data_IF_305070030338
#
_entry.id   IF_305070030338
#
_cell.length_a   1.000
_cell.length_b   1.000
_cell.length_c   1.000
_cell.angle_alpha   90.00
_cell.angle_beta   90.00
_cell.angle_gamma   90.00
#
_symmetry.space_group_name_H-M   'P 1'
#
loop_
_entity.id
_entity.type
_entity.pdbx_description
1 polymer ?
#
# COMPACT_ATOMS: atom_id res chain seq x y z
N UNK A 1 -13.68 0.94 7.77
CA UNK A 1 -13.98 1.57 6.13
C UNK A 1 -12.07 0.87 6.62
N UNK A 2 -12.77 -0.07 5.34
CA UNK A 2 -10.84 -0.92 5.06
C UNK A 2 -9.63 -0.92 3.82
N UNK A 3 -8.76 -0.41 3.97
CA UNK A 3 -7.73 -0.31 2.84
C UNK A 3 -6.76 -2.10 2.60
N UNK A 4 -7.17 -2.32 1.37
CA UNK A 4 -6.50 -3.60 0.68
C UNK A 4 -5.65 -3.21 -0.40
N UNK A 5 -4.20 -3.85 0.07
CA UNK A 5 -3.30 -3.92 -0.49
C UNK A 5 -2.89 -5.10 -2.06
N UNK A 6 -2.53 -5.12 -2.66
CA UNK A 6 -2.61 -6.42 -3.58
C UNK A 6 -0.79 -6.54 -3.76
N UNK A 7 -0.69 -7.36 -3.36
CA UNK A 7 1.16 -7.79 -3.67
C UNK A 7 0.84 -8.70 -4.39
N UNK A 8 2.20 -8.22 -5.41
CA UNK A 8 3.22 -9.16 -6.73
C UNK A 8 2.29 -10.39 -7.12
N UNK A 9 2.41 -11.00 -5.78
CA UNK A 9 2.08 -12.63 -5.52
C UNK A 9 0.33 -12.49 -5.66
N UNK A 10 -0.45 -11.76 -5.74
CA UNK A 10 -1.66 -11.82 -5.30
C UNK A 10 -1.96 -12.22 -4.15
N UNK A 11 -0.89 -11.74 -2.98
CA UNK A 11 -1.71 -11.84 -1.54
C UNK A 11 -2.38 -10.43 -1.24
N UNK A 12 -3.22 -10.71 -0.29
CA UNK A 12 -3.58 -9.32 -0.23
C UNK A 12 -3.54 -8.93 1.41
N UNK A 13 -2.90 -7.56 1.94
CA UNK A 13 -2.87 -6.85 3.09
C UNK A 13 -4.23 -6.41 3.54
N UNK A 14 -4.88 -6.52 4.78
CA UNK A 14 -5.71 -5.30 4.98
C UNK A 14 -5.56 -4.44 6.23
N UNK A 15 -6.02 -3.47 5.97
CA UNK A 15 -5.96 -2.23 6.79
C UNK A 15 -7.31 -1.87 7.14
N UNK A 16 -7.52 -1.62 8.73
CA UNK A 16 -8.27 -1.10 9.26
C UNK A 16 -8.11 0.50 9.11
N UNK A 17 -8.97 1.35 8.75
CA UNK A 17 -8.71 2.84 9.07
C UNK A 17 -9.58 3.55 9.52
N UNK A 18 -9.71 4.51 10.33
CA UNK A 18 -10.55 5.58 11.31
C UNK A 18 -11.16 6.22 10.24
N UNK A 19 -12.75 6.40 9.99
CA UNK A 19 -13.00 7.54 9.17
C UNK A 19 -13.02 8.96 9.49
N UNK A 20 -13.23 9.16 10.78
CA UNK A 20 -12.83 10.41 11.86
C UNK A 20 -11.78 11.12 11.41
N UNK A 21 -10.35 10.64 11.94
CA UNK A 21 -9.49 11.06 11.31
C UNK A 21 -8.97 11.81 10.32
N UNK A 22 -9.21 11.03 9.34
CA UNK A 22 -8.86 11.52 7.29
C UNK A 22 -10.14 10.88 6.77
N UNK A 23 -11.11 11.61 6.29
CA UNK A 23 -11.86 11.11 5.06
C UNK A 23 -11.63 10.88 3.66
N UNK A 24 -10.54 10.77 3.48
CA UNK A 24 -9.88 10.59 1.92
C UNK A 24 -9.36 9.23 2.20
N UNK A 25 -9.72 8.41 1.57
CA UNK A 25 -9.40 6.61 1.82
C UNK A 25 -8.04 6.71 0.91
N UNK A 26 -8.05 7.81 0.13
CA UNK A 26 -6.53 7.61 -0.88
C UNK A 26 -5.15 7.84 -0.10
N UNK A 27 -5.51 9.20 0.63
CA UNK A 27 -4.48 9.65 1.77
C UNK A 27 -4.06 8.62 2.63
N UNK A 28 -4.96 7.82 3.07
CA UNK A 28 -5.04 7.28 3.92
C UNK A 28 -4.18 6.08 3.61
N UNK A 29 -4.47 4.99 2.50
CA UNK A 29 -3.42 4.52 1.71
C UNK A 29 -2.27 4.81 1.20
N UNK A 30 -1.98 5.89 0.92
CA UNK A 30 -0.73 6.73 0.83
C UNK A 30 0.59 6.66 1.56
N UNK A 31 0.05 6.87 2.79
CA UNK A 31 0.40 7.18 4.07
C UNK A 31 0.52 6.26 4.45
N UNK A 32 -0.44 4.57 4.70
CA UNK A 32 0.30 3.65 5.28
C UNK A 32 1.49 2.89 4.02
N UNK A 33 1.07 3.00 2.72
CA UNK A 33 2.50 2.62 1.76
C UNK A 33 3.86 3.30 2.20
N UNK A 34 3.52 4.75 2.41
CA UNK A 34 5.30 5.11 2.65
C UNK A 34 5.26 4.37 3.61
N UNK A 35 4.93 4.33 4.84
CA UNK A 35 5.18 3.47 6.44
C UNK A 35 6.26 2.24 5.87
N UNK A 36 5.20 1.03 5.26
CA UNK A 36 5.29 0.22 5.31
C UNK A 36 6.49 -0.47 4.08
N UNK A 37 6.41 0.64 2.76
CA UNK A 37 6.90 0.26 1.41
C UNK A 37 7.86 1.42 1.29
N UNK A 38 9.02 0.89 0.32
CA UNK A 38 9.80 1.54 -0.38
C UNK A 38 9.82 1.79 -1.53
N UNK A 39 9.84 3.19 -2.54
CA UNK A 39 9.78 3.51 -3.23
C UNK A 39 10.73 3.43 -4.21
N UNK A 40 11.05 2.57 -5.47
CA UNK A 40 12.42 2.28 -6.33
C UNK A 40 11.65 2.95 -7.37
N UNK A 41 13.00 3.09 -8.19
CA UNK A 41 12.84 4.24 -9.20
C UNK A 41 14.12 3.92 -10.08
N UNK A 42 14.47 2.34 -10.21
CA UNK A 42 15.41 2.10 -11.07
C UNK A 42 15.22 1.23 -12.39
N UNK A 43 15.01 2.11 -13.41
CA UNK A 43 14.37 1.30 -14.64
C UNK A 43 13.49 0.27 -14.33
N UNK A 44 13.52 -1.11 -14.83
CA UNK A 44 12.40 -1.87 -15.09
C UNK A 44 11.90 -2.50 -13.66
N UNK A 45 12.33 -1.67 -12.46
CA UNK A 45 11.85 -2.31 -10.93
C UNK A 45 11.63 -0.88 -10.29
N UNK A 46 10.54 -0.28 -11.12
CA UNK A 46 9.88 0.88 -11.01
C UNK A 46 8.76 0.52 -9.83
N UNK A 47 8.48 1.28 -8.90
CA UNK A 47 7.17 0.66 -7.62
C UNK A 47 7.62 0.54 -5.94
N UNK A 48 6.66 0.43 -5.54
CA UNK A 48 6.49 0.45 -3.97
C UNK A 48 6.98 -1.43 -3.58
N UNK A 49 7.77 -1.26 -3.27
CA UNK A 49 8.03 -2.93 -2.42
C UNK A 49 8.29 -2.56 -1.07
N UNK A 50 7.60 -3.80 -0.26
CA UNK A 50 7.22 -3.63 1.13
C UNK A 50 8.77 -3.51 1.81
N UNK A 51 9.36 -2.85 2.93
CA UNK A 51 10.71 -3.50 3.54
C UNK A 51 11.16 -4.10 4.19
N UNK A 52 9.82 -4.99 4.88
CA UNK A 52 10.05 -6.55 5.63
C UNK A 52 10.48 -7.53 4.79
N UNK A 53 9.63 -7.98 3.52
CA UNK A 53 9.42 -8.91 2.45
C UNK A 53 10.25 -8.29 1.24
N UNK A 54 10.55 -7.19 0.93
CA UNK A 54 11.05 -6.87 -0.17
C UNK A 54 10.03 -6.91 -1.55
N UNK A 55 8.83 -7.19 -0.86
CA UNK A 55 7.76 -7.98 -1.80
C UNK A 55 7.44 -6.67 -2.61
N UNK A 56 6.93 -6.35 -3.95
CA UNK A 56 6.08 -5.02 -4.80
C UNK A 56 4.83 -5.66 -4.55
N UNK A 57 4.11 -4.16 -4.54
CA UNK A 57 2.98 -3.82 -4.07
C UNK A 57 2.46 -3.68 -5.40
N UNK A 58 1.00 -4.32 -5.81
CA UNK A 58 0.89 -4.33 -7.39
C UNK A 58 -0.18 -3.16 -7.36
N UNK A 59 -0.99 -2.34 -6.12
CA UNK A 59 -1.81 -1.81 -6.26
C UNK A 59 -2.61 -2.08 -4.89
N UNK A 60 -4.12 -0.79 -4.61
CA UNK A 60 -4.60 -0.70 -3.01
C UNK A 60 -5.82 -0.19 -3.65
N UNK A 61 -7.14 -0.25 -3.28
CA UNK A 61 -8.41 -0.21 -2.94
C UNK A 61 -9.08 -0.18 -1.98
N UNK A 62 -10.13 0.65 -1.41
CA UNK A 62 -10.95 1.19 -0.40
C UNK A 62 -12.00 0.35 -0.21
N UNK A 63 -12.21 -0.39 0.82
CA UNK A 63 -13.89 -0.90 1.05
C UNK A 63 -14.54 -0.45 1.38
#
# INVERSE_FOLDING_TARGET
>A
MKIIMILATGTLLTFTVDKRTNPDCFTQGYEILEKLATYRDLGLDQGWYLKDSKMQVGGWYCE
#
